data_IF_575173848340
#
_entry.id   IF_575173848340
#
_cell.length_a   1.000
_cell.length_b   1.000
_cell.length_c   1.000
_cell.angle_alpha   90.00
_cell.angle_beta   90.00
_cell.angle_gamma   90.00
#
_symmetry.space_group_name_H-M   'P 1'
#
loop_
_entity.id
_entity.type
_entity.pdbx_description
1 polymer ?
#
# COMPACT_ATOMS: atom_id res chain seq x y z
N UNK A 1 2.44 -40.76 -24.01
CA UNK A 1 1.30 -39.45 -24.53
C UNK A 1 0.37 -39.62 -23.24
N UNK A 2 0.21 -37.98 -22.32
CA UNK A 2 0.16 -38.16 -21.34
C UNK A 2 -0.55 -36.50 -21.56
N UNK A 3 -1.97 -36.90 -22.24
CA UNK A 3 -2.77 -35.46 -21.65
C UNK A 3 -3.25 -34.97 -20.74
N UNK A 4 -2.54 -33.94 -20.94
CA UNK A 4 -2.86 -32.92 -19.47
C UNK A 4 -4.13 -32.27 -20.11
N UNK A 5 -5.30 -32.77 -19.05
CA UNK A 5 -6.73 -32.16 -19.24
C UNK A 5 -6.45 -30.41 -18.39
N UNK A 6 -6.45 -29.33 -19.30
CA UNK A 6 -6.48 -28.15 -18.53
C UNK A 6 -7.87 -27.99 -18.47
N UNK A 7 -8.55 -28.16 -16.56
CA UNK A 7 -9.56 -27.60 -16.19
C UNK A 7 -9.72 -26.21 -16.55
N UNK A 8 -10.06 -25.80 -17.58
CA UNK A 8 -11.11 -23.94 -17.46
C UNK A 8 -12.43 -24.59 -16.20
N UNK A 9 -11.77 -23.84 -15.37
CA UNK A 9 -12.71 -23.44 -14.16
C UNK A 9 -13.61 -21.76 -14.76
N UNK A 10 -14.54 -22.46 -15.79
CA UNK A 10 -15.21 -21.02 -15.85
C UNK A 10 -15.90 -21.32 -14.55
N UNK A 11 -16.05 -19.81 -13.69
CA UNK A 11 -16.58 -19.08 -12.66
C UNK A 11 -17.72 -18.39 -13.33
N UNK A 12 -19.43 -18.90 -13.33
CA UNK A 12 -20.24 -18.47 -13.75
C UNK A 12 -20.01 -16.69 -12.62
N UNK A 13 -20.07 -15.72 -13.17
CA UNK A 13 -19.98 -14.60 -12.78
C UNK A 13 -21.89 -14.41 -12.58
N UNK A 14 -22.18 -14.59 -11.49
CA UNK A 14 -23.84 -14.27 -10.92
C UNK A 14 -24.23 -12.68 -11.78
N UNK A 15 -25.16 -12.89 -12.75
CA UNK A 15 -25.78 -11.58 -13.09
C UNK A 15 -26.34 -10.88 -11.53
N UNK A 16 -26.00 -10.50 -11.00
CA UNK A 16 -26.59 -9.21 -10.25
C UNK A 16 -26.38 -8.30 -10.24
N UNK A 17 -26.45 -7.86 -10.99
CA UNK A 17 -25.95 -6.29 -11.72
C UNK A 17 -26.84 -5.43 -11.93
N UNK A 18 -28.17 -5.55 -10.86
CA UNK A 18 -29.31 -4.84 -11.52
C UNK A 18 -29.38 -4.29 -9.40
N UNK A 19 -28.64 -2.77 -9.63
CA UNK A 19 -29.13 -1.74 -8.56
C UNK A 19 -27.74 -1.61 -8.22
N UNK A 20 -26.15 -2.08 -8.33
CA UNK A 20 -25.35 -1.38 -7.50
C UNK A 20 -24.54 -0.89 -8.82
N UNK A 21 -24.41 0.33 -7.88
CA UNK A 21 -23.09 1.51 -8.58
C UNK A 21 -21.78 1.23 -8.52
N UNK A 22 -21.38 1.60 -9.80
CA UNK A 22 -19.42 1.21 -9.40
C UNK A 22 -19.09 2.90 -9.84
N UNK A 23 -18.09 2.57 -8.68
CA UNK A 23 -16.83 3.76 -9.37
C UNK A 23 -15.77 3.58 -9.62
N UNK A 24 -14.72 4.39 -10.56
CA UNK A 24 -13.77 4.24 -10.75
C UNK A 24 -12.67 5.39 -10.70
N UNK A 25 -11.91 5.18 -10.40
CA UNK A 25 -10.95 7.00 -10.13
C UNK A 25 -9.68 6.71 -9.77
N UNK A 26 -8.72 7.37 -9.81
CA UNK A 26 -7.69 7.92 -9.80
C UNK A 26 -7.01 8.71 -8.59
N UNK A 27 -5.68 8.80 -7.83
CA UNK A 27 -5.32 9.47 -7.16
C UNK A 27 -3.80 9.71 -6.68
N UNK A 28 -3.31 10.54 -6.69
CA UNK A 28 -1.86 10.91 -6.43
C UNK A 28 -1.92 11.98 -4.99
N UNK A 29 -1.03 11.47 -4.50
CA UNK A 29 -0.29 11.75 -3.04
C UNK A 29 0.95 11.89 -2.11
N UNK A 30 0.92 11.58 -1.33
CA UNK A 30 2.48 11.48 -0.67
C UNK A 30 2.08 10.66 1.15
N UNK A 31 3.23 9.71 0.93
CA UNK A 31 3.05 8.67 2.11
C UNK A 31 4.60 8.87 2.90
N UNK A 32 3.82 8.37 4.25
CA UNK A 32 5.25 8.03 5.56
C UNK A 32 5.22 7.29 5.96
N UNK A 33 6.48 6.60 5.81
CA UNK A 33 6.67 5.58 6.74
C UNK A 33 7.00 5.72 8.50
N UNK A 34 6.41 5.07 8.53
CA UNK A 34 7.42 4.64 10.33
C UNK A 34 8.77 3.79 10.30
N UNK A 35 9.87 4.52 10.79
CA UNK A 35 10.57 3.55 10.77
C UNK A 35 11.35 2.95 11.84
N UNK A 36 11.85 1.34 11.36
CA UNK A 36 11.71 0.35 12.65
C UNK A 36 13.31 0.18 13.06
N UNK A 37 13.78 0.02 14.42
CA UNK A 37 14.64 0.06 15.37
C UNK A 37 15.65 -1.32 14.31
N UNK A 38 16.69 -1.10 14.41
CA UNK A 38 17.57 -2.15 14.14
C UNK A 38 18.56 -2.48 14.71
N UNK A 39 18.60 -3.51 15.76
CA UNK A 39 20.13 -3.51 16.85
C UNK A 39 20.80 -4.48 16.40
N UNK A 40 22.20 -4.45 16.24
CA UNK A 40 23.49 -5.18 16.15
C UNK A 40 24.27 -4.79 17.14
N UNK A 41 24.54 -6.35 18.24
CA UNK A 41 25.13 -6.00 19.66
C UNK A 41 25.08 -4.66 20.45
N UNK A 42 25.37 -3.60 20.49
CA UNK A 42 25.71 -2.49 21.57
C UNK A 42 25.20 -1.39 20.01
N UNK A 43 24.85 -1.59 18.75
CA UNK A 43 24.98 -0.58 17.85
C UNK A 43 23.43 -0.33 17.52
N UNK A 44 22.55 0.55 17.88
CA UNK A 44 21.08 0.76 17.25
C UNK A 44 21.30 1.64 16.16
N UNK A 45 20.36 1.59 15.07
CA UNK A 45 20.18 2.00 14.10
C UNK A 45 18.68 2.39 13.37
N UNK A 46 18.40 2.78 12.86
CA UNK A 46 16.54 2.97 12.20
C UNK A 46 16.96 2.75 10.87
N UNK A 47 15.74 1.73 10.34
CA UNK A 47 15.73 1.33 8.95
C UNK A 47 14.41 1.56 8.56
N UNK A 48 13.93 1.61 7.33
CA UNK A 48 12.36 1.88 6.89
C UNK A 48 12.89 2.79 5.11
N UNK A 49 12.01 3.42 5.21
CA UNK A 49 11.77 3.86 3.52
C UNK A 49 11.40 5.41 3.72
N UNK A 50 12.06 6.25 2.90
CA UNK A 50 11.98 7.44 2.95
C UNK A 50 10.28 8.16 2.69
N UNK A 51 10.11 9.08 2.83
CA UNK A 51 9.13 9.71 2.93
C UNK A 51 8.88 10.25 1.27
N UNK A 52 8.04 9.66 0.25
CA UNK A 52 7.45 9.96 -1.24
C UNK A 52 6.26 10.03 -1.74
N UNK A 53 6.12 9.84 -2.90
CA UNK A 53 5.17 10.24 -3.70
C UNK A 53 4.52 9.11 -3.94
N UNK A 54 2.57 9.23 -4.19
CA UNK A 54 1.79 7.89 -3.72
C UNK A 54 1.15 8.22 -5.09
N UNK A 55 0.59 7.60 -6.18
CA UNK A 55 -0.52 7.41 -6.95
C UNK A 55 -1.39 5.95 -6.64
N UNK A 56 -2.70 6.15 -6.96
CA UNK A 56 -3.60 5.33 -7.23
C UNK A 56 -4.72 5.12 -7.93
N UNK A 57 -5.27 4.33 -7.96
CA UNK A 57 -6.59 3.59 -8.88
C UNK A 57 -7.56 2.99 -7.87
N UNK A 58 -8.66 2.97 -8.33
CA UNK A 58 -9.82 2.47 -7.10
C UNK A 58 -10.87 1.98 -8.14
N UNK A 59 -11.02 0.75 -7.97
CA UNK A 59 -12.36 0.25 -8.05
C UNK A 59 -13.47 -0.44 -7.42
N UNK A 60 -14.32 -0.06 -7.32
CA UNK A 60 -15.54 0.17 -5.90
C UNK A 60 -16.82 -0.58 -6.29
N UNK A 61 -17.70 -0.89 -5.87
CA UNK A 61 -19.18 -0.82 -5.74
C UNK A 61 -19.79 -0.88 -4.46
N UNK A 62 -20.82 0.39 -4.30
CA UNK A 62 -21.84 0.39 -3.22
C UNK A 62 -22.51 -0.67 -3.13
N UNK A 63 -22.03 -2.01 -2.24
CA UNK A 63 -23.17 -2.90 -1.51
C UNK A 63 -24.73 -2.43 -1.20
N UNK A 64 -24.82 -1.63 -0.39
CA UNK A 64 -25.73 -1.23 0.24
C UNK A 64 -25.55 0.66 0.78
N UNK A 65 -26.63 1.02 1.47
CA UNK A 65 -26.36 2.71 1.56
C UNK A 65 -25.43 2.83 2.38
N UNK A 66 -24.70 1.95 3.46
CA UNK A 66 -23.86 1.90 4.47
C UNK A 66 -22.57 1.49 3.68
N UNK A 67 -22.61 0.24 3.49
CA UNK A 67 -21.26 -0.73 3.32
C UNK A 67 -20.80 -0.66 1.72
N UNK A 68 -19.86 -0.38 1.59
CA UNK A 68 -18.87 -0.85 -0.14
C UNK A 68 -17.84 -1.20 0.08
N UNK A 69 -17.25 -2.26 -1.12
CA UNK A 69 -15.94 -2.73 -1.57
C UNK A 69 -15.43 -1.63 -2.07
N UNK A 70 -13.81 -2.28 -2.30
CA UNK A 70 -12.61 -1.60 -2.79
C UNK A 70 -12.35 -2.33 -3.77
N UNK A 71 -11.87 -2.38 -4.46
CA UNK A 71 -10.60 -2.89 -5.06
C UNK A 71 -9.39 -1.87 -4.94
N UNK A 72 -8.25 -2.19 -4.85
CA UNK A 72 -7.20 -0.65 -4.77
C UNK A 72 -6.07 -0.97 -5.32
N UNK A 73 -5.23 -0.05 -6.03
CA UNK A 73 -3.70 -0.80 -6.16
C UNK A 73 -3.30 1.33 -5.95
N UNK A 74 -1.74 0.75 -4.81
CA UNK A 74 -1.44 2.23 -4.55
C UNK A 74 0.26 2.07 -5.23
N UNK A 75 0.80 2.98 -6.11
CA UNK A 75 2.05 2.82 -6.85
C UNK A 75 2.74 3.99 -5.97
N UNK A 76 4.02 3.51 -4.71
CA UNK A 76 5.00 4.66 -4.55
C UNK A 76 6.05 4.34 -4.96
N UNK A 77 6.58 5.82 -4.85
CA UNK A 77 8.38 5.82 -5.30
C UNK A 77 8.95 5.99 -4.04
N UNK A 78 9.65 5.51 -3.42
CA UNK A 78 10.57 5.87 -1.64
C UNK A 78 11.85 5.53 -2.22
N UNK A 79 12.63 6.35 -1.44
CA UNK A 79 14.07 5.53 -1.29
C UNK A 79 14.16 4.37 0.51
N UNK A 80 14.84 3.74 0.14
CA UNK A 80 15.20 2.78 1.26
C UNK A 80 16.35 3.41 2.34
N UNK A 81 15.78 3.75 3.32
CA UNK A 81 17.07 4.19 4.06
C UNK A 81 17.37 3.56 5.22
N UNK A 82 18.63 3.63 5.61
CA UNK A 82 19.36 3.08 7.11
C UNK A 82 19.92 4.54 8.02
N UNK A 83 20.00 4.30 8.95
CA UNK A 83 20.65 6.03 9.93
C UNK A 83 20.89 5.41 11.18
N UNK A 84 21.95 5.68 11.19
CA UNK A 84 22.89 5.43 12.92
C UNK A 84 23.06 6.76 12.98
N UNK A 85 22.55 7.58 14.60
CA UNK A 85 23.51 8.94 14.72
C UNK A 85 23.23 9.88 13.51
N UNK A 86 24.44 10.81 13.25
CA UNK A 86 24.44 11.38 11.86
C UNK A 86 24.77 10.46 10.87
N UNK A 87 25.04 9.60 10.51
CA UNK A 87 25.06 8.47 9.62
C UNK A 87 23.93 8.12 8.81
N UNK A 88 23.88 8.31 7.64
CA UNK A 88 22.50 7.65 6.58
C UNK A 88 22.72 6.98 5.19
N UNK A 89 22.14 5.79 5.24
CA UNK A 89 22.42 5.68 3.71
C UNK A 89 21.10 5.32 3.21
N UNK A 90 21.06 5.57 1.62
CA UNK A 90 20.03 5.43 0.99
C UNK A 90 19.92 4.77 -0.19
N UNK A 91 19.12 3.67 -0.67
CA UNK A 91 19.11 3.27 -1.94
C UNK A 91 17.60 3.39 -2.71
N UNK A 92 17.42 3.56 -3.81
CA UNK A 92 15.90 3.65 -4.74
C UNK A 92 15.60 2.46 -4.44
N UNK A 93 14.09 2.87 -4.13
CA UNK A 93 13.02 2.00 -4.45
C UNK A 93 11.91 2.44 -4.90
N UNK A 94 10.96 1.64 -4.96
CA UNK A 94 10.01 1.68 -5.44
C UNK A 94 8.84 0.27 -4.12
N UNK A 95 7.28 0.95 -4.14
CA UNK A 95 6.02 -0.51 -4.00
C UNK A 95 5.12 -0.18 -4.76
N UNK A 96 4.31 -1.42 -4.38
CA UNK A 96 3.45 -1.44 -5.38
C UNK A 96 1.92 -2.36 -4.18
N UNK A 97 0.81 -1.76 -3.87
CA UNK A 97 0.22 -2.45 -3.27
C UNK A 97 -0.97 -2.11 -3.98
N UNK A 98 -1.66 -3.75 -3.66
CA UNK A 98 -3.03 -3.99 -3.98
C UNK A 98 -3.35 -4.74 -3.39
N UNK A 99 -5.21 -4.24 -2.75
CA UNK A 99 -5.61 -4.44 -1.51
C UNK A 99 -7.18 -4.83 -2.27
N UNK A 100 -7.93 -5.00 -1.05
CA UNK A 100 -9.06 -5.28 -1.43
C UNK A 100 -10.07 -4.52 0.12
N UNK A 101 -10.40 -3.72 0.17
CA UNK A 101 -10.94 -2.66 0.92
C UNK A 101 -12.63 -2.63 1.39
N UNK A 102 -13.41 -3.14 2.34
CA UNK A 102 -14.68 -2.99 2.67
C UNK A 102 -14.64 -1.39 3.41
N UNK A 103 -15.81 -0.81 3.11
CA UNK A 103 -15.80 0.41 3.46
C UNK A 103 -17.25 0.63 4.12
N UNK A 104 -16.87 1.31 5.22
CA UNK A 104 -18.30 1.69 6.12
C UNK A 104 -18.49 3.22 6.17
N UNK A 105 -19.33 3.57 5.20
CA UNK A 105 -19.82 5.18 5.23
C UNK A 105 -20.68 5.52 6.41
N UNK A 106 -20.67 7.04 7.09
CA UNK A 106 -21.24 7.49 7.50
C UNK A 106 -22.50 8.33 7.67
N UNK A 107 -22.56 8.31 6.14
CA UNK A 107 -23.75 9.41 5.39
C UNK A 107 -24.62 8.54 4.60
N UNK A 108 -25.45 8.91 4.00
CA UNK A 108 -26.11 8.34 2.78
C UNK A 108 -25.99 8.29 1.27
N UNK A 109 -26.06 7.36 0.24
CA UNK A 109 -25.45 7.75 -1.06
C UNK A 109 -26.04 8.90 -1.37
N UNK A 110 -26.83 9.48 -1.17
CA UNK A 110 -27.32 10.65 -1.78
C UNK A 110 -26.87 11.99 -1.02
N UNK A 111 -26.09 11.74 -0.10
CA UNK A 111 -25.25 12.86 0.79
C UNK A 111 -24.38 13.55 -0.39
N UNK A 112 -24.13 15.14 -0.34
CA UNK A 112 -23.04 15.63 -0.79
C UNK A 112 -21.63 15.30 -0.33
N UNK A 113 -21.56 15.34 1.34
CA UNK A 113 -20.50 14.62 1.82
C UNK A 113 -20.64 13.38 2.12
N UNK A 114 -19.74 12.19 2.52
CA UNK A 114 -19.97 10.81 2.53
C UNK A 114 -18.38 10.41 3.35
N UNK A 115 -17.96 10.67 4.59
CA UNK A 115 -17.14 9.92 5.22
C UNK A 115 -17.28 8.63 5.49
N UNK A 116 -16.07 8.20 5.24
CA UNK A 116 -16.04 6.61 5.71
C UNK A 116 -14.81 6.12 6.47
N UNK A 117 -14.84 4.89 6.68
CA UNK A 117 -14.38 4.14 7.25
C UNK A 117 -13.86 2.97 6.68
N UNK A 118 -12.48 2.95 6.46
CA UNK A 118 -12.44 1.45 5.54
C UNK A 118 -10.93 0.50 6.22
N UNK A 119 -11.24 -0.79 6.22
CA UNK A 119 -10.25 -1.77 6.55
C UNK A 119 -10.60 -2.62 5.29
N UNK A 120 -8.78 -3.61 5.12
CA UNK A 120 -8.98 -4.29 3.88
C UNK A 120 -7.58 -5.25 4.13
N UNK A 121 -7.51 -5.65 3.01
CA UNK A 121 -6.15 -7.04 3.03
C UNK A 121 -5.45 -7.29 1.79
N UNK A 122 -4.49 -7.13 1.52
CA UNK A 122 -3.78 -7.55 0.15
C UNK A 122 -2.78 -7.95 0.30
N UNK A 123 -2.15 -7.43 -0.95
CA UNK A 123 -0.29 -7.53 -0.90
C UNK A 123 0.54 -6.72 -1.01
N UNK A 124 1.61 -6.07 -0.36
CA UNK A 124 2.84 -5.58 -1.28
C UNK A 124 3.94 -6.05 -1.36
N UNK A 125 4.36 -5.59 -2.88
CA UNK A 125 5.62 -5.88 -3.51
C UNK A 125 6.62 -4.94 -3.10
N UNK A 126 7.69 -4.72 -2.66
CA UNK A 126 8.46 -3.85 -2.19
C UNK A 126 9.92 -4.70 -3.73
N UNK A 127 10.55 -3.36 -4.19
CA UNK A 127 11.24 -3.17 -4.92
C UNK A 127 12.74 -2.58 -4.87
N UNK A 128 13.83 -2.49 -4.61
CA UNK A 128 15.14 -1.97 -5.25
C UNK A 128 15.32 -1.53 -5.92
N UNK A 129 15.80 -0.75 -6.47
CA UNK A 129 15.73 -0.02 -7.80
C UNK A 129 16.84 0.75 -8.30
N UNK A 130 17.53 1.18 -9.27
CA UNK A 130 18.94 1.56 -9.34
C UNK A 130 20.35 0.62 -9.32
N UNK A 131 21.09 1.44 -9.46
CA UNK A 131 21.88 0.75 -9.17
C UNK A 131 22.94 0.29 -7.43
N UNK A 132 23.19 -0.34 -7.43
CA UNK A 132 23.71 -0.80 -5.75
C UNK A 132 24.98 -0.19 -5.25
N UNK A 133 25.09 0.70 -4.35
CA UNK A 133 25.78 1.68 -3.90
C UNK A 133 26.83 0.49 -3.01
N UNK A 134 28.23 1.08 -4.46
CA UNK A 134 29.32 0.15 -4.32
C UNK A 134 30.25 0.27 -2.59
N UNK A 135 29.52 0.86 -2.16
CA UNK A 135 30.08 1.22 -0.72
C UNK A 135 28.75 1.87 0.02
N UNK A 136 28.59 1.06 0.98
CA UNK A 136 27.17 1.15 1.66
C UNK A 136 27.35 1.83 3.68
N UNK A 137 27.42 2.93 3.38
CA UNK A 137 27.79 3.04 5.50
C UNK A 137 26.84 2.52 6.28
N UNK A 138 26.88 2.02 7.46
CA UNK A 138 26.18 0.94 7.99
C UNK A 138 25.52 -0.67 7.57
N UNK A 139 26.24 -0.81 6.95
CA UNK A 139 26.25 -1.98 6.10
C UNK A 139 26.82 -3.35 7.16
N UNK A 140 27.17 -3.22 8.32
CA UNK A 140 27.10 -4.26 9.46
C UNK A 140 25.91 -3.96 10.32
N UNK A 141 25.14 -2.94 10.12
CA UNK A 141 23.19 -2.97 10.30
C UNK A 141 22.50 -3.76 9.48
N UNK A 142 22.41 -2.74 8.43
CA UNK A 142 21.76 -3.67 7.69
C UNK A 142 22.54 -3.11 6.18
N UNK A 143 22.03 -4.15 5.13
CA UNK A 143 22.21 -4.23 3.68
C UNK A 143 21.48 -3.62 2.89
N UNK A 144 21.23 -2.58 2.24
CA UNK A 144 20.38 -1.92 1.14
C UNK A 144 20.35 -2.90 -0.16
N UNK A 145 19.20 -3.77 -0.68
CA UNK A 145 19.44 -4.72 -1.63
C UNK A 145 18.72 -4.10 -2.49
N UNK A 146 18.99 -4.85 -4.25
CA UNK A 146 17.90 -4.50 -5.69
C UNK A 146 17.13 -5.77 -5.44
N UNK A 147 16.74 -6.17 -4.24
CA UNK A 147 15.53 -7.32 -4.43
C UNK A 147 14.39 -7.17 -5.01
N UNK A 148 13.33 -7.86 -5.23
CA UNK A 148 12.25 -8.39 -5.03
C UNK A 148 11.15 -8.86 -3.69
N UNK A 149 10.46 -8.16 -2.96
CA UNK A 149 9.40 -9.07 -1.96
C UNK A 149 8.51 -8.31 -1.61
N UNK A 150 7.47 -9.74 -1.86
CA UNK A 150 6.59 -9.36 -1.51
C UNK A 150 5.54 -9.97 0.12
N UNK A 151 4.84 -9.08 0.50
CA UNK A 151 4.45 -9.07 1.99
C UNK A 151 2.82 -8.80 1.86
N UNK A 152 2.51 -9.83 2.94
CA UNK A 152 1.19 -9.46 2.94
C UNK A 152 0.42 -8.01 3.40
N UNK A 153 -0.39 -7.79 2.90
CA UNK A 153 -0.77 -6.04 3.83
C UNK A 153 -2.01 -6.30 4.50
N UNK A 154 -2.22 -5.48 5.38
CA UNK A 154 -3.26 -4.71 5.78
C UNK A 154 -3.60 -3.55 5.43
N UNK A 155 -4.80 -2.91 5.46
CA UNK A 155 -4.87 -1.88 5.23
C UNK A 155 -6.15 -1.38 6.03
N UNK A 156 -5.65 -0.25 7.09
CA UNK A 156 -6.51 0.89 7.78
C UNK A 156 -6.58 1.93 7.57
N UNK A 157 -7.76 2.67 7.47
CA UNK A 157 -8.11 3.61 7.12
C UNK A 157 -9.51 4.60 7.42
N UNK A 158 -9.75 5.47 6.04
CA UNK A 158 -10.53 6.47 6.46
C UNK A 158 -10.97 7.34 5.00
N UNK A 159 -11.66 8.19 4.66
CA UNK A 159 -11.49 9.25 4.02
C UNK A 159 -12.95 10.11 3.94
N UNK A 160 -13.37 10.65 2.50
CA UNK A 160 -14.02 11.57 2.67
C UNK A 160 -14.36 11.50 1.13
N UNK A 161 -15.66 11.43 1.00
CA UNK A 161 -16.06 11.45 -0.85
C UNK A 161 -17.03 12.59 -0.90
N UNK A 162 -16.94 13.45 -1.30
CA UNK A 162 -17.52 15.24 -2.20
C UNK A 162 -17.79 14.67 -3.52
N UNK A 163 -19.87 14.78 -3.59
CA UNK A 163 -19.82 14.70 -4.69
C UNK A 163 -20.00 16.49 -5.22
N UNK A 164 -19.44 15.96 -6.42
CA UNK A 164 -19.36 17.41 -8.00
C UNK A 164 -20.38 17.58 -8.18
N UNK A 165 -20.73 15.95 -9.09
CA UNK A 165 -22.07 15.65 -10.08
C UNK A 165 -22.13 14.84 -9.93
N UNK A 166 -23.41 14.18 -10.82
CA UNK A 166 -24.47 13.11 -10.47
C UNK A 166 -23.10 11.72 -10.75
N UNK A 167 -21.90 11.87 -11.53
CA UNK A 167 -21.39 10.49 -11.80
C UNK A 167 -19.87 11.34 -10.90
N UNK A 168 -19.30 12.57 -10.47
CA UNK A 168 -17.91 12.94 -10.72
C UNK A 168 -18.07 13.30 -8.68
N UNK A 169 -16.86 12.24 -8.48
CA UNK A 169 -16.79 12.76 -6.74
C UNK A 169 -15.10 12.78 -6.67
N UNK A 170 -14.68 13.75 -5.63
CA UNK A 170 -13.88 14.29 -5.31
C UNK A 170 -13.74 13.46 -3.89
N UNK A 171 -12.20 13.15 -4.14
CA UNK A 171 -11.98 12.00 -2.51
C UNK A 171 -10.85 12.43 -2.28
N UNK A 172 -10.66 13.02 -0.74
CA UNK A 172 -9.69 12.64 0.45
C UNK A 172 -9.57 11.67 0.67
N UNK A 173 -8.13 10.53 1.01
CA UNK A 173 -8.62 9.28 1.77
C UNK A 173 -7.07 9.54 2.47
N UNK A 174 -7.17 8.61 3.55
CA UNK A 174 -5.64 8.30 4.38
C UNK A 174 -5.96 6.95 4.77
N UNK A 175 -4.75 6.35 4.79
CA UNK A 175 -4.17 4.70 4.67
C UNK A 175 -3.16 4.73 5.65
N UNK A 176 -3.53 3.60 6.66
CA UNK A 176 -2.48 2.92 7.25
C UNK A 176 -1.98 1.85 6.25
N UNK A 177 -1.23 1.58 6.02
CA UNK A 177 -0.51 -0.10 5.54
C UNK A 177 0.18 -0.42 6.24
N UNK A 178 -0.16 -1.50 7.15
CA UNK A 178 0.52 -3.19 7.91
C UNK A 178 1.16 -4.05 6.75
N UNK A 179 2.51 -3.84 6.96
CA UNK A 179 3.29 -4.79 6.79
C UNK A 179 4.44 -5.66 7.74
N UNK A 180 4.50 -6.73 7.38
CA UNK A 180 6.06 -7.11 8.11
C UNK A 180 7.32 -6.67 7.02
N UNK A 181 8.29 -6.52 7.64
CA UNK A 181 9.33 -5.87 7.52
C UNK A 181 9.71 -6.67 6.27
N UNK A 182 10.54 -5.94 4.91
CA UNK A 182 10.98 -6.40 4.01
C UNK A 182 12.28 -6.77 4.09
N UNK A 183 12.37 -8.11 4.92
CA UNK A 183 13.91 -8.93 5.25
C UNK A 183 14.91 -8.97 4.01
N UNK A 184 14.30 -9.09 2.80
CA UNK A 184 15.23 -9.70 1.53
C UNK A 184 15.83 -8.20 1.45
N UNK A 185 15.01 -7.00 1.34
CA UNK A 185 15.49 -5.57 0.70
C UNK A 185 16.51 -4.91 2.08
N UNK A 186 16.12 -4.70 3.18
CA UNK A 186 16.68 -4.78 4.41
C UNK A 186 17.30 -5.96 4.95
N UNK A 187 18.70 -6.40 4.34
CA UNK A 187 19.27 -7.75 4.75
C UNK A 187 20.17 -7.34 5.49
N UNK A 188 20.03 -8.08 7.15
CA UNK A 188 20.40 -8.12 8.09
C UNK A 188 21.72 -8.99 8.13
N UNK A 189 23.01 -8.53 8.65
CA UNK A 189 24.05 -9.99 8.95
C UNK A 189 24.04 -9.90 10.44
N UNK A 190 24.09 -11.37 10.46
CA UNK A 190 25.00 -11.77 12.08
C UNK A 190 23.64 -11.97 12.81
N UNK A 191 24.09 -11.36 13.92
CA UNK A 191 23.11 -11.40 15.16
C UNK A 191 22.19 -10.19 15.00
N UNK A 192 22.45 -9.35 14.09
CA UNK A 192 21.27 -7.90 14.02
C UNK A 192 20.03 -8.41 13.63
N UNK A 193 19.16 -7.97 14.57
CA UNK A 193 17.39 -8.58 14.31
C UNK A 193 16.93 -6.97 14.00
N UNK A 194 16.10 -6.83 12.65
CA UNK A 194 15.06 -6.57 12.17
C UNK A 194 13.54 -6.79 12.38
N UNK A 195 12.46 -6.07 12.96
CA UNK A 195 11.18 -6.89 13.68
C UNK A 195 10.38 -6.14 13.37
N UNK A 196 9.20 -6.46 13.54
CA UNK A 196 7.87 -5.86 14.09
C UNK A 196 6.83 -5.55 12.71
N UNK A 197 6.06 -4.82 12.71
CA UNK A 197 5.62 -4.31 11.77
C UNK A 197 5.78 -2.98 11.23
N UNK A 198 5.91 -2.58 9.52
CA UNK A 198 6.31 -1.39 9.32
C UNK A 198 4.42 -0.74 8.71
N UNK A 199 4.69 0.42 9.53
CA UNK A 199 3.41 1.63 8.60
C UNK A 199 4.15 2.48 7.85
N UNK A 200 3.13 2.34 7.01
CA UNK A 200 2.92 3.38 5.79
C UNK A 200 2.10 3.97 5.46
N UNK A 201 1.99 5.24 6.32
CA UNK A 201 0.85 6.09 5.95
C UNK A 201 0.90 7.29 5.31
N UNK A 202 -0.42 6.78 3.86
CA UNK A 202 -0.52 7.21 2.45
C UNK A 202 -1.93 7.85 2.71
N UNK A 203 -1.60 9.44 2.14
CA UNK A 203 -2.71 10.22 2.21
C UNK A 203 -3.07 10.65 0.86
N UNK A 204 -4.04 10.80 0.25
CA UNK A 204 -4.48 10.70 -0.93
C UNK A 204 -5.54 11.79 -1.82
N UNK A 205 -5.58 12.46 -2.73
CA UNK A 205 -6.29 13.21 -2.98
C UNK A 205 -6.72 12.89 -4.39
N UNK A 206 -8.16 12.18 -4.48
CA UNK A 206 -8.71 11.62 -6.10
C UNK A 206 -9.65 12.12 -6.73
N UNK A 207 -10.14 12.08 -7.83
CA UNK A 207 -11.26 11.99 -8.81
C UNK A 207 -11.51 10.56 -8.79
N UNK A 208 -13.19 10.14 -8.90
CA UNK A 208 -13.55 9.14 -9.10
C UNK A 208 -15.18 9.01 -10.23
N UNK A 209 -15.06 8.61 -10.97
CA UNK A 209 -16.57 8.52 -11.69
C UNK A 209 -17.42 7.41 -10.93
N UNK A 210 -18.71 7.72 -11.33
CA UNK A 210 -19.73 6.57 -10.72
C UNK A 210 -20.54 6.44 -11.94
N UNK A 211 -21.08 5.03 -11.78
CA UNK A 211 -22.07 4.86 -13.60
C UNK A 211 -23.04 3.36 -12.40
#
# INVERSE_FOLDING_TARGET
>A
MRFLHVLTLLLPLPCLMFGQQWEVGGSAGYGLYRDVNVTAGSVTGKTGFAPGVAFGGVIGNQMNRWVGGEARYTFRSDDLRVSSGSVEAKAKAQSHAIHYDVLLHAAKKESPIRPFAAIGAGVKIYRGIGAEPAVQPLSNLVVLTHTREAQPLISAGGGVKFSMSHRTMFRLDARDYFTPVPGNLLATRGTTRVGGWMHDFVFLVGISTVF
#
